data_IF_953611546673
#
_entry.id   IF_953611546673
#
_cell.length_a   1.000
_cell.length_b   1.000
_cell.length_c   1.000
_cell.angle_alpha   90.00
_cell.angle_beta   90.00
_cell.angle_gamma   90.00
#
_symmetry.space_group_name_H-M   'P 1'
#
loop_
_entity.id
_entity.type
_entity.pdbx_description
1 polymer ?
#
# COMPACT_ATOMS: atom_id res chain seq x y z
N UNK A 1 -16.20 -8.86 16.04
CA UNK A 1 -15.43 -10.24 15.68
C UNK A 1 -14.24 -9.49 15.19
N UNK A 2 -12.91 -10.15 15.90
CA UNK A 2 -11.75 -9.71 15.25
C UNK A 2 -11.51 -10.97 14.00
N UNK A 3 -10.91 -10.75 12.81
CA UNK A 3 -10.31 -11.91 11.95
C UNK A 3 -8.88 -12.15 12.18
N UNK A 4 -8.37 -13.43 12.05
CA UNK A 4 -6.97 -13.05 12.32
C UNK A 4 -6.33 -13.14 11.17
N UNK A 5 -4.81 -12.28 11.84
CA UNK A 5 -4.09 -11.66 10.54
C UNK A 5 -3.68 -12.57 9.74
N UNK A 6 -3.31 -13.81 10.26
CA UNK A 6 -3.05 -15.06 9.54
C UNK A 6 -3.78 -15.52 8.13
N UNK A 7 -5.14 -15.15 8.53
CA UNK A 7 -6.03 -15.46 7.86
C UNK A 7 -6.25 -14.81 6.49
N UNK A 8 -6.68 -13.48 6.92
CA UNK A 8 -6.52 -12.56 6.33
C UNK A 8 -5.90 -12.28 5.03
N UNK A 9 -4.46 -12.54 5.49
CA UNK A 9 -2.81 -12.89 4.83
C UNK A 9 -3.42 -13.88 3.92
N UNK A 10 -3.58 -15.03 4.14
CA UNK A 10 -4.09 -16.61 3.71
C UNK A 10 -5.27 -16.12 2.76
N UNK A 11 -6.37 -15.40 2.79
CA UNK A 11 -7.67 -14.79 2.16
C UNK A 11 -6.52 -13.90 0.77
N UNK A 12 -6.09 -13.21 0.78
CA UNK A 12 -5.56 -12.04 0.34
C UNK A 12 -4.18 -12.76 -1.25
N UNK A 13 -3.65 -13.79 -0.44
CA UNK A 13 -2.97 -15.08 -1.14
C UNK A 13 -3.67 -15.07 -2.18
N UNK A 14 -4.86 -16.11 -2.02
CA UNK A 14 -5.29 -16.60 -2.94
C UNK A 14 -6.31 -15.32 -4.10
N UNK A 15 -6.27 -14.30 -3.78
CA UNK A 15 -6.48 -13.37 -4.97
C UNK A 15 -5.25 -12.82 -5.47
N UNK A 16 -4.18 -13.11 -5.54
CA UNK A 16 -2.43 -12.89 -6.02
C UNK A 16 -2.89 -12.49 -7.24
N UNK A 17 -3.55 -13.14 -8.32
CA UNK A 17 -3.45 -13.23 -9.48
C UNK A 17 -4.44 -12.27 -10.07
N UNK A 18 -4.86 -11.57 -9.16
CA UNK A 18 -6.72 -10.92 -9.46
C UNK A 18 -6.00 -9.64 -10.08
N UNK A 19 -6.29 -8.51 -10.73
CA UNK A 19 -6.18 -6.90 -10.83
C UNK A 19 -6.57 -6.41 -9.54
N UNK A 20 -5.33 -5.43 -9.25
CA UNK A 20 -5.68 -4.95 -8.08
C UNK A 20 -6.61 -4.24 -7.34
N UNK A 21 -6.79 -2.96 -8.76
CA UNK A 21 -8.43 -2.05 -8.95
C UNK A 21 -9.72 -3.45 -8.25
N UNK A 22 -10.04 -4.42 -9.16
CA UNK A 22 -11.12 -5.00 -9.12
C UNK A 22 -10.97 -5.91 -7.18
N UNK A 23 -10.11 -6.17 -6.52
CA UNK A 23 -9.76 -7.12 -5.38
C UNK A 23 -10.05 -5.82 -4.66
N UNK A 24 -9.54 -4.52 -4.43
CA UNK A 24 -9.98 -3.53 -3.74
C UNK A 24 -11.51 -3.21 -3.65
N UNK A 25 -12.04 -3.33 -4.68
CA UNK A 25 -13.78 -2.31 -4.49
C UNK A 25 -14.12 -4.01 -3.89
N UNK A 26 -13.86 -5.50 -4.17
CA UNK A 26 -14.26 -6.34 -3.82
C UNK A 26 -14.10 -6.60 -1.86
N UNK A 27 -13.35 -6.19 -1.76
CA UNK A 27 -12.56 -6.30 -0.14
C UNK A 27 -13.19 -5.02 0.73
N UNK A 28 -13.50 -3.71 -0.51
CA UNK A 28 -13.66 -2.77 0.17
C UNK A 28 -12.78 -1.75 -0.07
N UNK A 29 -13.46 -0.24 -0.18
CA UNK A 29 -12.29 1.12 -0.20
C UNK A 29 -12.48 1.94 0.73
N UNK A 30 -13.09 1.66 1.77
CA UNK A 30 -13.32 2.51 3.54
C UNK A 30 -12.15 2.41 3.91
N UNK A 31 -12.12 3.18 5.19
CA UNK A 31 -10.89 3.03 6.13
C UNK A 31 -10.86 1.98 6.87
N UNK A 32 -12.35 0.98 7.14
CA UNK A 32 -11.94 0.02 7.99
C UNK A 32 -11.02 -0.62 7.97
N UNK A 33 -10.54 -1.10 9.07
CA UNK A 33 -9.51 -1.60 9.48
C UNK A 33 -9.21 -2.78 8.61
N UNK A 34 -10.42 -3.78 8.68
CA UNK A 34 -9.72 -5.24 7.96
C UNK A 34 -9.67 -5.05 6.31
N UNK A 35 -10.68 -3.92 5.44
CA UNK A 35 -10.36 -3.54 4.53
C UNK A 35 -9.59 -2.87 3.87
N UNK A 36 -8.45 -2.17 5.07
CA UNK A 36 -7.66 -1.16 4.74
C UNK A 36 -6.45 -2.62 4.83
N UNK A 37 -6.32 -3.29 5.65
CA UNK A 37 -5.21 -4.01 6.00
C UNK A 37 -5.00 -4.92 4.41
N UNK A 38 -6.34 -5.42 3.78
CA UNK A 38 -6.32 -6.56 3.55
C UNK A 38 -6.26 -6.31 1.88
N UNK A 39 -6.82 -4.88 1.66
CA UNK A 39 -6.35 -4.24 0.38
C UNK A 39 -4.54 -3.41 0.21
N UNK A 40 -4.29 -3.31 1.72
CA UNK A 40 -2.65 -3.16 1.40
C UNK A 40 -1.90 -3.99 1.11
N UNK A 41 -2.48 -5.20 2.12
CA UNK A 41 -1.24 -6.71 1.33
C UNK A 41 -1.40 -6.83 -0.03
N UNK A 42 -2.94 -7.36 -0.72
CA UNK A 42 -2.62 -7.28 -1.49
C UNK A 42 -1.85 -6.57 -2.92
N UNK A 43 -1.98 -4.81 -2.41
CA UNK A 43 -0.99 -4.15 -3.60
C UNK A 43 0.33 -4.13 -3.41
N UNK A 44 0.74 -4.72 -2.04
CA UNK A 44 2.19 -4.98 -1.50
C UNK A 44 2.16 -6.70 -2.54
N UNK A 45 1.46 -7.45 -2.49
CA UNK A 45 2.31 -8.89 -3.21
C UNK A 45 2.27 -8.50 -4.63
N UNK A 46 1.41 -7.33 -5.02
CA UNK A 46 0.81 -7.57 -6.41
C UNK A 46 1.94 -5.90 -7.31
N UNK A 47 2.64 -5.79 -6.50
CA UNK A 47 3.84 -4.85 -7.12
C UNK A 47 4.91 -4.55 -6.85
N UNK A 48 6.05 -4.47 -7.62
CA UNK A 48 7.45 -4.81 -7.73
C UNK A 48 8.06 -3.87 -6.90
N UNK A 49 7.65 -2.50 -6.48
CA UNK A 49 8.50 -1.56 -6.03
C UNK A 49 7.30 -0.26 -5.69
N UNK A 50 8.16 0.87 -4.79
CA UNK A 50 7.48 1.93 -4.17
C UNK A 50 6.21 2.75 -5.39
N UNK A 51 7.30 2.78 -6.39
CA UNK A 51 6.31 3.65 -7.27
C UNK A 51 5.31 2.60 -7.97
N UNK A 52 4.98 1.70 -8.42
CA UNK A 52 4.10 0.81 -8.77
C UNK A 52 2.73 0.44 -7.59
N UNK A 53 3.13 0.25 -6.40
CA UNK A 53 2.33 0.45 -5.28
C UNK A 53 1.42 1.23 -5.01
N UNK A 54 2.52 2.56 -4.93
CA UNK A 54 1.41 4.04 -4.89
C UNK A 54 0.53 4.21 -5.86
N UNK A 55 0.71 4.10 -7.24
CA UNK A 55 0.25 4.64 -7.96
C UNK A 55 -1.17 3.57 -8.12
N UNK A 56 -0.69 2.13 -7.63
CA UNK A 56 -1.80 1.14 -7.80
C UNK A 56 -2.92 1.45 -7.09
N UNK A 57 -2.25 1.57 -5.73
CA UNK A 57 -3.61 2.38 -4.65
C UNK A 57 -3.85 3.52 -4.60
N UNK A 58 -3.52 4.18 -5.37
CA UNK A 58 -4.09 5.88 -6.04
C UNK A 58 -5.27 5.27 -6.81
N UNK A 59 -4.91 4.94 -7.99
CA UNK A 59 -6.46 3.90 -9.12
C UNK A 59 -6.78 3.49 -8.33
N UNK A 60 -7.12 2.55 -7.42
CA UNK A 60 -7.78 1.69 -6.91
C UNK A 60 -9.22 2.50 -6.32
N UNK A 61 -8.88 4.15 -5.89
CA UNK A 61 -9.72 4.72 -5.25
C UNK A 61 -10.37 4.50 -4.08
N UNK A 62 -11.29 4.97 -3.35
CA UNK A 62 -11.56 5.52 -1.71
C UNK A 62 -10.39 5.79 -0.89
N UNK A 63 -10.37 5.23 0.12
CA UNK A 63 -9.46 5.47 1.61
C UNK A 63 -7.93 5.62 0.44
N UNK A 64 -7.35 6.15 -0.05
CA UNK A 64 -6.39 6.34 -0.65
C UNK A 64 -4.76 6.30 0.77
N UNK A 65 -5.09 6.98 1.25
CA UNK A 65 -4.51 7.78 2.05
C UNK A 65 -3.50 6.74 3.30
N UNK A 66 -4.57 5.84 3.87
CA UNK A 66 -4.57 4.96 4.51
C UNK A 66 -3.75 3.28 3.64
N UNK A 67 -3.92 3.42 2.74
CA UNK A 67 -3.38 2.33 2.06
C UNK A 67 -2.02 2.63 1.71
N UNK A 68 -1.90 3.90 1.53
CA UNK A 68 -0.74 4.52 0.53
C UNK A 68 0.41 4.56 1.47
N UNK A 69 0.01 4.84 3.30
CA UNK A 69 0.38 4.87 4.22
C UNK A 69 1.37 3.50 4.18
N UNK A 70 0.76 2.52 4.05
CA UNK A 70 1.01 1.05 4.37
C UNK A 70 1.85 0.11 3.38
N UNK A 71 1.24 0.18 2.36
CA UNK A 71 1.92 0.25 1.26
C UNK A 71 3.51 1.09 1.16
N UNK A 72 3.68 1.86 1.02
CA UNK A 72 4.65 3.12 1.03
C UNK A 72 5.88 3.00 2.53
N UNK A 73 5.38 2.51 3.45
CA UNK A 73 6.10 2.58 4.45
C UNK A 73 6.86 1.29 4.11
N UNK A 74 5.46 -0.10 3.65
CA UNK A 74 6.56 -1.33 3.44
C UNK A 74 7.90 -1.21 2.60
N UNK A 75 7.18 -0.76 1.12
CA UNK A 75 8.47 -0.75 0.52
C UNK A 75 9.99 0.65 0.55
N UNK A 76 9.37 1.29 1.57
CA UNK A 76 10.52 2.20 1.89
C UNK A 76 11.15 1.60 3.33
N UNK A 77 10.71 0.24 4.06
CA UNK A 77 11.63 -0.41 4.46
C UNK A 77 12.62 -1.13 4.11
N UNK A 78 11.96 -2.05 2.72
CA UNK A 78 13.58 -2.13 1.52
C UNK A 78 14.44 -1.65 1.28
N UNK A 79 15.59 -2.59 1.55
CA UNK A 79 16.77 -2.33 1.30
C UNK A 79 17.29 -1.63 0.39
N UNK A 80 16.18 -1.23 -0.75
CA UNK A 80 16.45 -0.53 -1.95
C UNK A 80 16.27 0.66 -2.23
N UNK A 81 15.90 1.23 -0.74
CA UNK A 81 14.77 2.77 -1.24
C UNK A 81 14.36 3.11 -2.34
N UNK A 82 13.88 2.23 -3.01
CA UNK A 82 13.47 2.79 -4.23
C UNK A 82 12.32 3.67 -4.31
N UNK A 83 12.02 5.07 -3.54
CA UNK A 83 11.12 5.96 -3.74
C UNK A 83 11.85 6.84 -4.62
N UNK A 84 10.76 7.80 -5.52
CA UNK A 84 11.82 8.43 -6.72
C UNK A 84 11.86 9.19 -6.02
N UNK A 85 13.11 9.75 -6.72
CA UNK A 85 13.89 10.91 -6.27
C UNK A 85 13.17 11.98 -6.38
N UNK A 86 12.19 11.86 -7.67
CA UNK A 86 11.57 13.40 -8.01
C UNK A 86 10.43 13.55 -7.32
N UNK A 87 9.97 12.58 -6.60
CA UNK A 87 8.79 12.90 -5.54
C UNK A 87 9.00 13.23 -3.83
N UNK A 88 10.29 12.94 -3.63
CA UNK A 88 11.24 13.55 -2.69
C UNK A 88 11.28 15.16 -3.10
N UNK A 89 11.69 15.08 -3.82
CA UNK A 89 11.69 16.97 -4.12
C UNK A 89 10.84 17.60 -4.26
N UNK A 90 9.68 17.51 -4.43
CA UNK A 90 8.60 17.84 -4.88
C UNK A 90 7.84 17.82 -3.55
N UNK A 91 7.99 17.25 -2.02
CA UNK A 91 7.78 17.54 -1.36
C UNK A 91 8.40 17.99 -0.04
N UNK A 92 6.73 19.15 0.43
CA UNK A 92 7.89 20.36 0.86
C UNK A 92 8.27 20.05 2.12
N UNK A 93 8.47 19.01 2.69
CA UNK A 93 8.58 18.67 4.15
C UNK A 93 9.68 17.54 4.01
N UNK A 94 9.97 16.98 2.88
CA UNK A 94 11.20 15.43 2.47
C UNK A 94 12.23 16.42 3.08
N UNK A 95 12.73 16.93 3.06
CA UNK A 95 14.16 17.78 3.21
C UNK A 95 14.27 17.99 4.72
N UNK A 96 13.45 18.46 5.59
CA UNK A 96 13.44 18.55 6.89
C UNK A 96 13.41 17.01 7.37
N UNK A 97 12.33 16.27 7.20
CA UNK A 97 12.65 14.74 7.60
C UNK A 97 13.96 14.36 7.26
N UNK A 98 14.28 14.76 6.02
CA UNK A 98 15.67 13.40 5.69
C UNK A 98 16.67 14.12 7.15
N UNK A 99 16.64 15.45 7.25
CA UNK A 99 17.53 15.76 8.46
C UNK A 99 17.60 14.87 9.67
N UNK A 100 16.53 14.58 9.76
CA UNK A 100 16.33 13.30 11.42
C UNK A 100 16.53 12.03 11.14
N UNK A 101 16.96 11.93 9.79
CA UNK A 101 17.16 10.28 9.89
C UNK A 101 18.89 10.26 9.83
#
# INVERSE_FOLDING_TARGET
RQMCIRDSIKNVFKLKNQNHIYVTRMLGKACSDNSNFKSSIHCIITSSNYESAIIKTIKAGGCNCSRAIFCGSYFAALKKRNIPLVWIKKTNAAQKILEYL
#
